data_IF_415412476501
#
_entry.id   IF_415412476501
#
_cell.length_a   1.000
_cell.length_b   1.000
_cell.length_c   1.000
_cell.angle_alpha   90.00
_cell.angle_beta   90.00
_cell.angle_gamma   90.00
#
_symmetry.space_group_name_H-M   'P 1'
#
loop_
_entity.id
_entity.type
_entity.pdbx_description
1 polymer ?
#
# COMPACT_ATOMS: atom_id res chain seq x y z
N UNK A 1 15.72 1.06 10.29
CA UNK A 1 14.86 0.81 8.89
C UNK A 1 13.90 2.36 8.53
N UNK A 2 14.18 2.88 7.78
CA UNK A 2 13.49 3.95 7.39
C UNK A 2 11.80 3.22 7.16
N UNK A 3 10.67 3.54 7.57
CA UNK A 3 9.61 3.44 7.08
C UNK A 3 8.73 3.32 5.76
N UNK A 4 8.02 2.77 5.35
CA UNK A 4 7.81 2.72 4.11
C UNK A 4 6.05 2.58 4.23
N UNK A 5 5.13 3.43 3.50
CA UNK A 5 4.02 3.22 2.68
C UNK A 5 4.06 2.70 1.94
N UNK A 6 3.53 1.00 1.61
CA UNK A 6 3.45 0.88 0.25
C UNK A 6 1.81 0.36 0.01
N UNK A 7 1.25 0.51 -1.12
CA UNK A 7 0.15 -0.03 -1.29
C UNK A 7 0.44 -0.43 -2.76
N UNK A 8 -0.78 -1.68 -2.76
CA UNK A 8 -0.49 -2.56 -4.04
C UNK A 8 -2.01 -2.76 -4.45
N UNK A 9 -1.99 -2.36 -5.42
CA UNK A 9 -3.63 -2.74 -6.03
C UNK A 9 -3.12 -3.72 -7.81
N UNK A 10 -4.57 -4.42 -7.44
CA UNK A 10 -4.24 -5.57 -8.19
C UNK A 10 -5.99 -5.57 -8.67
N UNK A 11 -6.61 -6.24 -9.83
CA UNK A 11 -8.14 -6.81 -9.70
C UNK A 11 -8.40 -8.07 -9.05
N UNK A 12 -9.56 -7.98 -8.27
CA UNK A 12 -10.01 -8.94 -8.25
C UNK A 12 -11.76 -9.47 -8.41
N UNK A 13 -12.15 -10.32 -8.91
CA UNK A 13 -13.57 -10.08 -9.81
C UNK A 13 -14.03 -9.07 -10.39
N UNK A 14 -12.95 -9.10 -11.90
CA UNK A 14 -13.10 -7.37 -12.60
C UNK A 14 -13.21 -6.48 -11.64
N UNK A 15 -13.48 -6.07 -10.66
CA UNK A 15 -12.98 -5.18 -9.45
C UNK A 15 -11.82 -4.75 -9.53
N UNK A 16 -10.95 -3.56 -9.10
CA UNK A 16 -9.65 -2.60 -8.67
C UNK A 16 -10.26 -2.82 -7.31
N UNK A 17 -8.96 -3.56 -6.84
CA UNK A 17 -9.06 -3.61 -5.22
C UNK A 17 -7.06 -2.96 -4.95
N UNK A 18 -7.10 -2.32 -3.40
CA UNK A 18 -6.19 -2.05 -3.22
C UNK A 18 -5.90 -1.59 -1.89
N UNK A 19 -4.76 -2.35 -1.42
CA UNK A 19 -4.59 -2.22 -0.01
C UNK A 19 -2.97 -1.97 0.43
N UNK A 20 -2.44 -1.05 1.61
CA UNK A 20 -1.87 -0.14 2.33
C UNK A 20 -1.30 -1.02 3.31
N UNK A 21 -0.11 -0.92 3.32
CA UNK A 21 1.27 -1.36 4.22
C UNK A 21 2.02 -0.45 5.17
N UNK A 22 2.54 -0.72 5.94
CA UNK A 22 3.81 0.21 6.28
C UNK A 22 4.94 -1.10 7.03
N UNK A 23 6.03 -0.67 6.30
CA UNK A 23 6.80 -1.82 6.50
C UNK A 23 8.39 -1.27 6.55
N UNK A 24 9.08 -1.56 7.57
CA UNK A 24 10.37 -1.44 7.93
C UNK A 24 11.53 -2.11 6.84
N UNK A 25 12.16 -1.20 6.11
CA UNK A 25 12.76 -1.74 4.65
C UNK A 25 14.10 -0.69 4.46
N UNK A 26 14.98 -1.65 4.57
CA UNK A 26 16.29 -0.57 3.70
C UNK A 26 16.02 0.62 2.76
N UNK A 27 15.28 -0.41 2.09
CA UNK A 27 15.23 0.41 0.32
C UNK A 27 13.56 0.42 0.26
N UNK A 28 13.38 1.33 -1.09
CA UNK A 28 11.45 0.70 -1.33
C UNK A 28 11.40 -0.78 -1.92
N UNK A 29 12.53 -1.08 -2.80
CA UNK A 29 12.77 -2.43 -3.55
C UNK A 29 12.36 -3.49 -2.54
N UNK A 30 13.22 -3.41 -1.16
CA UNK A 30 13.02 -4.09 -0.37
C UNK A 30 11.55 -4.11 0.41
N UNK A 31 11.03 -3.27 0.56
CA UNK A 31 9.43 -3.24 1.30
C UNK A 31 8.46 -3.05 -0.02
N UNK A 32 8.93 -3.01 -1.50
CA UNK A 32 7.86 -3.46 -2.02
C UNK A 32 7.96 -5.29 -2.29
N UNK A 33 8.94 -5.66 -1.99
CA UNK A 33 9.44 -7.26 -2.30
C UNK A 33 8.67 -8.00 -0.65
N UNK A 34 8.79 -7.31 -0.15
CA UNK A 34 7.68 -8.04 1.44
C UNK A 34 6.65 -7.54 1.52
N UNK A 35 5.91 -6.64 0.91
CA UNK A 35 4.53 -6.61 0.82
C UNK A 35 3.96 -7.53 -0.54
N UNK A 36 4.74 -7.52 -1.61
CA UNK A 36 4.64 -8.28 -2.59
C UNK A 36 4.02 -9.73 -2.69
N UNK A 37 4.78 -10.47 -1.22
CA UNK A 37 4.63 -11.92 -0.46
C UNK A 37 3.52 -11.93 0.19
N UNK A 38 2.79 -10.73 0.59
CA UNK A 38 1.46 -11.03 1.35
C UNK A 38 0.36 -10.51 0.77
N UNK A 39 0.40 -10.14 -0.64
CA UNK A 39 -1.02 -9.78 -1.76
C UNK A 39 -1.68 -11.64 -1.99
N UNK A 40 -2.80 -11.49 -1.97
CA UNK A 40 -3.01 -13.03 -2.58
C UNK A 40 -3.35 -13.18 -4.32
N UNK A 41 -3.37 -11.77 -4.73
CA UNK A 41 -3.40 -11.62 -6.32
C UNK A 41 -1.81 -10.90 -6.86
N UNK A 42 -1.49 -11.12 -7.87
CA UNK A 42 -0.57 -10.36 -8.47
C UNK A 42 -1.09 -8.90 -8.69
N UNK A 43 0.28 -7.91 -8.23
CA UNK A 43 -0.18 -6.42 -8.23
C UNK A 43 -0.12 -5.80 -9.68
N UNK A 44 -0.72 -4.76 -10.31
CA UNK A 44 -0.51 -4.45 -11.44
C UNK A 44 -0.10 -3.25 -11.03
N UNK A 45 -0.22 -2.45 -10.04
CA UNK A 45 -0.05 -1.65 -10.04
C UNK A 45 0.83 -1.52 -8.35
N UNK A 46 2.11 -0.99 -8.03
CA UNK A 46 2.70 -0.65 -6.94
C UNK A 46 3.37 0.47 -6.67
N UNK A 47 2.97 1.12 -5.24
CA UNK A 47 3.59 3.18 -5.25
C UNK A 47 4.25 2.24 -4.02
N UNK A 48 5.41 2.41 -3.32
CA UNK A 48 6.19 2.50 -1.91
C UNK A 48 6.64 4.35 -1.89
N UNK A 49 6.07 5.03 -0.91
CA UNK A 49 6.76 6.22 -0.52
C UNK A 49 7.59 6.52 1.15
N UNK A 50 8.41 6.96 1.36
CA UNK A 50 9.12 6.79 2.75
C UNK A 50 8.03 7.64 3.55
N UNK A 51 7.98 6.75 4.24
CA UNK A 51 6.86 7.73 5.83
C UNK A 51 7.52 9.02 6.01
N UNK A 52 7.25 9.99 6.43
CA UNK A 52 8.12 10.88 7.63
C UNK A 52 7.90 10.37 8.61
N UNK A 53 9.17 10.90 9.26
CA UNK A 53 9.58 10.46 10.30
C UNK A 53 8.43 10.68 12.00
N UNK A 54 7.10 11.85 11.66
CA UNK A 54 6.55 11.47 12.56
C UNK A 54 4.43 11.58 12.12
N UNK A 55 4.32 11.23 11.13
CA UNK A 55 3.22 10.38 11.07
C UNK A 55 2.68 9.16 11.80
N UNK A 56 2.85 9.69 13.12
CA UNK A 56 2.10 8.69 14.06
C UNK A 56 0.68 8.95 14.01
N UNK A 57 0.00 8.42 13.34
CA UNK A 57 -1.77 8.63 13.13
C UNK A 57 -2.03 9.85 12.92
N UNK A 58 -2.41 9.90 11.24
CA UNK A 58 -3.85 10.15 10.54
C UNK A 58 -4.36 9.63 9.31
N UNK A 59 -4.85 8.17 9.77
CA UNK A 59 -5.87 7.51 8.74
C UNK A 59 -6.05 6.52 9.21
N UNK A 60 -6.89 5.50 10.04
CA UNK A 60 -7.03 4.17 10.04
C UNK A 60 -7.78 4.43 8.33
N UNK A 61 -6.72 3.84 7.90
CA UNK A 61 -7.26 3.80 6.31
C UNK A 61 -8.15 2.19 6.26
N UNK A 62 -9.26 2.31 6.38
CA UNK A 62 -10.26 1.50 6.59
C UNK A 62 -9.87 0.97 5.38
N UNK A 63 -9.96 -0.78 5.78
CA UNK A 63 -10.35 -1.50 4.71
C UNK A 63 -11.39 -1.46 4.05
N UNK A 64 -11.38 -1.25 2.48
CA UNK A 64 -12.55 -1.04 1.73
C UNK A 64 -13.11 0.45 2.20
N UNK A 65 -12.92 1.55 0.93
CA UNK A 65 -13.86 2.41 0.76
C UNK A 65 -13.15 3.32 -0.29
N UNK A 66 -14.19 2.56 -1.34
CA UNK A 66 -14.11 2.96 -2.96
C UNK A 66 -14.71 5.04 -3.24
N UNK A 67 -13.52 5.52 -2.53
CA UNK A 67 -13.95 7.20 -2.74
C UNK A 67 -13.80 7.60 -4.24
N UNK A 68 -15.30 7.08 -4.94
CA UNK A 68 -15.72 7.95 -5.80
C UNK A 68 -15.68 9.44 -5.97
N UNK A 69 -14.38 9.88 -6.38
CA UNK A 69 -14.37 11.37 -6.52
C UNK A 69 -15.67 12.15 -8.03
N UNK A 70 -16.35 13.04 -6.55
CA UNK A 70 -17.04 13.65 -7.71
C UNK A 70 -16.75 14.86 -8.45
N UNK A 71 -16.58 15.61 -9.45
CA UNK A 71 -16.16 16.64 -9.80
C UNK A 71 -17.00 17.70 -9.43
#
# INVERSE_FOLDING_TARGET
MPRWLVRATWIEDDVEASEQWEVEADTAHDAVRDVSVHVRFPPHHVEAKRAPPDQTAAHPLRRGDPRRIPG
#
